data_IF_048127438300
#
_entry.id   IF_048127438300
#
_cell.length_a   1.000
_cell.length_b   1.000
_cell.length_c   1.000
_cell.angle_alpha   90.00
_cell.angle_beta   90.00
_cell.angle_gamma   90.00
#
_symmetry.space_group_name_H-M   'P 1'
#
loop_
_entity.id
_entity.type
_entity.pdbx_description
1 polymer ?
#
# COMPACT_ATOMS: atom_id res chain seq x y z
N UNK A 1 -3.86 -11.28 -16.21
CA UNK A 1 -3.32 -11.51 -17.53
C UNK A 1 -2.86 -12.91 -17.65
N UNK A 2 -1.32 -12.61 -16.97
CA UNK A 2 -0.77 -14.01 -16.81
C UNK A 2 -1.64 -14.95 -15.92
N UNK A 3 -1.83 -14.65 -14.66
CA UNK A 3 -2.89 -15.85 -13.58
C UNK A 3 -3.95 -16.37 -14.40
N UNK A 4 -4.84 -15.87 -15.72
CA UNK A 4 -5.83 -16.34 -16.15
C UNK A 4 -5.31 -16.92 -17.81
N UNK A 5 -4.07 -17.09 -17.66
CA UNK A 5 -3.35 -18.63 -18.95
C UNK A 5 -2.74 -19.26 -18.19
N UNK A 6 -1.83 -19.38 -17.08
CA UNK A 6 -1.49 -20.32 -16.70
C UNK A 6 -1.77 -20.97 -15.61
N UNK A 7 -3.21 -20.37 -14.72
CA UNK A 7 -3.94 -20.54 -14.01
C UNK A 7 -3.23 -20.10 -12.67
N UNK A 8 -4.10 -19.64 -11.83
CA UNK A 8 -3.88 -18.72 -10.35
C UNK A 8 -3.12 -19.50 -9.65
N UNK A 9 -3.07 -20.85 -8.88
CA UNK A 9 -2.10 -22.07 -8.56
C UNK A 9 -0.77 -22.04 -8.92
N UNK A 10 -0.46 -21.76 -10.31
CA UNK A 10 0.64 -21.70 -10.70
C UNK A 10 1.38 -20.53 -10.52
N UNK A 11 0.80 -19.65 -10.42
CA UNK A 11 1.27 -18.34 -10.35
C UNK A 11 1.87 -17.99 -8.71
N UNK A 12 0.51 -18.34 -7.96
CA UNK A 12 1.17 -18.14 -6.42
C UNK A 12 2.26 -18.93 -5.95
N UNK A 13 2.22 -20.73 -6.92
CA UNK A 13 3.15 -21.14 -6.44
C UNK A 13 4.65 -20.59 -7.15
N UNK A 14 4.43 -20.03 -7.76
CA UNK A 14 6.02 -18.75 -8.79
C UNK A 14 6.29 -17.83 -7.73
N UNK A 15 4.91 -17.37 -6.64
CA UNK A 15 5.32 -16.18 -6.07
C UNK A 15 5.94 -16.59 -4.68
N UNK A 16 5.84 -17.56 -4.77
CA UNK A 16 6.23 -18.58 -3.14
C UNK A 16 7.58 -18.59 -3.35
N UNK A 17 7.83 -19.52 -4.48
CA UNK A 17 8.99 -20.40 -4.69
C UNK A 17 10.12 -18.99 -4.74
N UNK A 18 10.35 -17.80 -5.18
CA UNK A 18 10.28 -16.51 -6.23
C UNK A 18 10.73 -16.04 -3.87
N UNK A 19 9.68 -16.10 -3.29
CA UNK A 19 10.08 -15.29 -1.74
C UNK A 19 11.39 -16.61 -1.04
N UNK A 20 11.05 -17.98 -1.10
CA UNK A 20 11.94 -18.84 -0.57
C UNK A 20 13.42 -18.83 -1.47
N UNK A 21 13.48 -18.56 -2.79
CA UNK A 21 14.74 -17.75 -2.93
C UNK A 21 15.35 -17.02 -2.57
N UNK A 22 14.82 -15.82 -2.32
CA UNK A 22 15.20 -14.35 -2.03
C UNK A 22 15.77 -14.48 -0.58
N UNK A 23 14.91 -15.54 0.13
CA UNK A 23 15.19 -15.87 1.84
C UNK A 23 16.31 -16.84 1.85
N UNK A 24 16.65 -17.82 0.82
CA UNK A 24 17.86 -18.61 1.66
C UNK A 24 18.96 -17.64 0.55
N UNK A 25 18.75 -16.91 -0.51
CA UNK A 25 19.68 -16.13 -1.03
C UNK A 25 20.43 -15.10 0.16
N UNK A 26 19.57 -14.18 0.41
CA UNK A 26 19.84 -13.55 1.63
C UNK A 26 20.32 -13.86 2.74
N UNK A 27 19.59 -14.98 3.47
CA UNK A 27 20.37 -15.97 4.81
C UNK A 27 21.57 -15.70 3.77
N UNK A 28 22.29 -16.64 2.90
CA UNK A 28 23.62 -17.46 2.65
C UNK A 28 24.65 -16.05 2.44
N UNK A 29 24.34 -15.30 2.12
CA UNK A 29 25.03 -14.06 1.81
C UNK A 29 25.55 -13.13 3.70
N UNK A 30 24.43 -13.14 4.17
CA UNK A 30 24.42 -12.55 5.37
C UNK A 30 25.38 -14.10 6.60
N UNK A 31 25.20 -14.84 6.28
CA UNK A 31 26.07 -15.90 7.02
C UNK A 31 27.35 -15.98 6.59
N UNK A 32 27.35 -16.12 4.91
CA UNK A 32 28.84 -16.35 4.64
C UNK A 32 29.75 -15.32 4.53
N UNK A 33 29.10 -14.16 5.45
CA UNK A 33 29.55 -12.69 5.03
C UNK A 33 31.10 -12.42 5.40
N UNK A 34 31.69 -13.63 5.54
CA UNK A 34 33.10 -13.37 5.55
C UNK A 34 33.50 -13.89 4.23
N UNK A 35 33.48 -14.84 3.41
CA UNK A 35 33.70 -15.37 2.17
C UNK A 35 33.07 -14.72 1.03
N UNK A 36 31.45 -14.11 0.85
CA UNK A 36 31.24 -13.99 -0.22
C UNK A 36 31.28 -12.10 0.39
N UNK A 37 31.17 -11.43 -1.01
CA UNK A 37 31.36 -9.97 -0.42
C UNK A 37 29.93 -9.55 -0.67
N UNK A 38 29.60 -8.18 0.18
CA UNK A 38 28.01 -8.25 0.88
C UNK A 38 27.36 -7.42 -0.35
N UNK A 39 27.63 -6.77 -1.61
CA UNK A 39 27.32 -6.65 -2.54
C UNK A 39 26.65 -7.70 -3.52
N UNK A 40 26.63 -9.03 -3.20
CA UNK A 40 26.14 -10.13 -3.87
C UNK A 40 24.31 -9.88 -3.27
N UNK A 41 24.23 -9.31 -1.85
CA UNK A 41 22.68 -9.11 -1.62
C UNK A 41 22.05 -8.16 -2.46
N UNK A 42 22.56 -7.64 -3.86
CA UNK A 42 21.81 -7.06 -4.84
C UNK A 42 21.11 -7.84 -5.77
N UNK A 43 21.58 -9.08 -6.02
CA UNK A 43 21.06 -10.22 -6.35
C UNK A 43 19.68 -10.70 -6.07
N UNK A 44 19.70 -10.25 -5.08
CA UNK A 44 17.96 -10.93 -4.63
C UNK A 44 16.63 -10.41 -5.42
N UNK A 45 16.53 -9.43 -6.00
CA UNK A 45 15.51 -8.78 -6.24
C UNK A 45 15.37 -9.54 -8.00
N UNK A 46 16.10 -10.43 -8.24
CA UNK A 46 16.09 -10.95 -9.59
C UNK A 46 15.03 -11.81 -9.58
N UNK A 47 15.43 -12.59 -8.42
CA UNK A 47 14.30 -13.86 -8.13
C UNK A 47 12.54 -13.22 -7.77
N UNK A 48 12.56 -11.97 -7.36
CA UNK A 48 11.25 -11.63 -7.21
C UNK A 48 10.42 -11.39 -8.86
N UNK A 49 11.64 -11.03 -10.42
CA UNK A 49 11.00 -10.56 -11.39
C UNK A 49 10.34 -12.38 -11.62
N UNK A 50 10.63 -12.91 -11.40
CA UNK A 50 9.93 -14.29 -11.68
C UNK A 50 8.39 -14.61 -11.12
N UNK A 51 8.66 -14.50 -9.71
CA UNK A 51 7.26 -14.01 -9.05
C UNK A 51 6.66 -12.83 -8.99
N UNK A 52 6.46 -11.47 -9.20
CA UNK A 52 5.61 -10.36 -9.05
C UNK A 52 6.23 -10.08 -7.66
N UNK A 53 6.65 -10.97 -6.22
CA UNK A 53 6.37 -9.96 -4.80
C UNK A 53 5.29 -9.93 -4.40
N UNK A 54 4.87 -9.48 -3.26
CA UNK A 54 4.05 -9.27 -2.23
C UNK A 54 2.87 -8.38 -2.99
N UNK A 55 3.04 -7.63 -3.99
CA UNK A 55 1.57 -7.10 -4.08
C UNK A 55 0.97 -8.50 -5.73
N UNK A 56 2.02 -9.10 -6.34
CA UNK A 56 0.92 -10.24 -7.30
C UNK A 56 0.49 -11.13 -6.47
N UNK A 57 1.46 -11.31 -4.90
CA UNK A 57 0.64 -12.28 -4.34
C UNK A 57 -0.96 -11.29 -3.77
N UNK A 58 -0.88 -10.58 -3.04
CA UNK A 58 -2.03 -9.60 -2.80
C UNK A 58 -3.23 -9.86 -3.62
N UNK A 59 -2.89 -9.70 -4.68
CA UNK A 59 -4.09 -9.42 -5.94
C UNK A 59 -4.38 -11.09 -6.16
N UNK A 60 -3.72 -12.14 -6.75
CA UNK A 60 -4.15 -13.36 -6.62
C UNK A 60 -4.96 -13.81 -5.30
N UNK A 61 -4.68 -13.69 -4.18
CA UNK A 61 -5.06 -13.60 -2.84
C UNK A 61 -6.83 -13.84 -2.90
N UNK A 62 -6.83 -12.13 -3.41
CA UNK A 62 -7.70 -11.45 -3.14
C UNK A 62 -9.06 -11.90 -4.11
N UNK A 63 -8.05 -12.12 -5.32
CA UNK A 63 -9.12 -12.59 -6.36
C UNK A 63 -9.78 -13.82 -6.45
N UNK A 64 -8.05 -14.79 -5.47
CA UNK A 64 -8.96 -16.53 -5.41
C UNK A 64 -10.41 -16.35 -4.12
N UNK A 65 -10.20 -15.36 -3.15
CA UNK A 65 -11.10 -15.09 -2.48
C UNK A 65 -12.40 -14.57 -3.11
N UNK A 66 -12.44 -13.74 -3.71
CA UNK A 66 -13.97 -13.53 -4.62
C UNK A 66 -14.51 -14.47 -5.80
N UNK A 67 -13.53 -15.53 -5.84
CA UNK A 67 -14.17 -16.64 -6.95
C UNK A 67 -14.78 -17.92 -5.81
N UNK A 68 -14.04 -18.01 -4.92
CA UNK A 68 -14.69 -19.27 -4.16
C UNK A 68 -16.09 -18.68 -3.28
N UNK A 69 -16.22 -17.46 -3.23
CA UNK A 69 -17.60 -17.02 -2.06
C UNK A 69 -18.57 -16.50 -3.58
N UNK A 70 -19.86 -17.75 -3.29
CA UNK A 70 -20.48 -16.96 -4.75
C UNK A 70 -21.30 -15.85 -4.18
N UNK A 71 -21.95 -15.88 -2.85
CA UNK A 71 -22.82 -14.72 -2.88
C UNK A 71 -22.11 -13.84 -2.08
N UNK A 72 -22.84 -12.48 -2.48
CA UNK A 72 -22.11 -11.34 -1.97
C UNK A 72 -21.75 -10.84 -0.58
N UNK A 73 -22.46 -10.87 0.04
CA UNK A 73 -22.28 -11.24 1.60
C UNK A 73 -21.45 -11.86 2.14
N UNK A 74 -20.95 -13.43 2.01
CA UNK A 74 -19.74 -13.88 2.33
C UNK A 74 -18.91 -13.28 2.06
N UNK A 75 -18.88 -12.67 0.39
CA UNK A 75 -17.89 -12.27 0.28
C UNK A 75 -16.94 -10.90 1.15
N UNK A 76 -17.63 -10.00 1.44
CA UNK A 76 -17.82 -9.10 2.78
C UNK A 76 -17.36 -10.06 3.21
N UNK A 77 -17.38 -10.72 4.08
CA UNK A 77 -16.81 -11.29 5.35
C UNK A 77 -15.29 -11.77 5.06
N UNK A 78 -15.35 -12.32 4.45
CA UNK A 78 -14.29 -12.92 3.52
C UNK A 78 -13.42 -11.99 3.56
N UNK A 79 -13.46 -10.95 2.80
CA UNK A 79 -12.34 -9.89 2.65
C UNK A 79 -12.22 -9.29 4.08
N UNK A 80 -13.23 -9.36 5.01
CA UNK A 80 -13.15 -8.83 6.02
C UNK A 80 -11.91 -10.00 7.43
N UNK A 81 -12.18 -10.68 7.14
CA UNK A 81 -11.36 -12.17 7.46
C UNK A 81 -9.74 -12.13 6.94
N UNK A 82 -10.04 -11.55 6.08
CA UNK A 82 -8.51 -11.77 5.32
C UNK A 82 -7.55 -9.78 5.75
N UNK A 83 -8.56 -8.89 6.21
CA UNK A 83 -7.55 -7.69 6.70
C UNK A 83 -7.50 -8.02 8.29
N UNK A 84 -8.64 -8.34 8.97
CA UNK A 84 -8.21 -8.86 10.37
C UNK A 84 -7.17 -9.90 10.42
N UNK A 85 -6.89 -11.22 9.49
CA UNK A 85 -6.10 -11.68 9.28
C UNK A 85 -4.55 -11.22 9.30
N UNK A 86 -4.63 -10.15 8.50
CA UNK A 86 -3.49 -9.55 7.93
C UNK A 86 -2.56 -8.55 9.29
N UNK A 87 -3.90 -8.00 10.20
CA UNK A 87 -3.71 -7.13 11.07
C UNK A 87 -3.05 -7.91 12.43
N UNK A 88 -3.41 -8.59 12.51
CA UNK A 88 -3.41 -9.89 13.76
C UNK A 88 -1.51 -10.55 13.60
N UNK A 89 -0.99 -10.34 12.03
CA UNK A 89 0.64 -11.04 11.77
C UNK A 89 0.77 -9.67 11.97
N UNK A 90 0.42 -8.54 11.75
CA UNK A 90 0.96 -7.05 11.30
C UNK A 90 1.74 -6.85 13.09
N UNK A 91 0.40 -6.78 13.80
CA UNK A 91 0.72 -6.69 15.25
C UNK A 91 1.66 -7.74 16.34
N UNK A 92 1.91 -9.10 15.17
CA UNK A 92 2.20 -10.09 16.26
C UNK A 92 3.32 -10.66 15.91
N UNK A 93 3.81 -10.51 15.12
CA UNK A 93 4.92 -10.89 13.94
C UNK A 93 6.58 -9.85 14.66
N UNK A 94 6.23 -8.68 14.30
CA UNK A 94 7.22 -8.14 15.11
C UNK A 94 7.88 -8.69 16.65
N UNK A 95 6.89 -8.49 18.14
CA UNK A 95 7.33 -8.61 19.13
C UNK A 95 7.93 -10.74 19.28
N UNK A 96 7.10 -11.39 17.98
CA UNK A 96 7.62 -12.82 18.31
C UNK A 96 9.17 -12.92 17.70
N UNK A 97 9.20 -12.26 16.45
CA UNK A 97 10.75 -11.84 15.96
C UNK A 97 11.49 -11.38 16.52
N UNK A 98 11.30 -10.37 17.86
CA UNK A 98 12.17 -9.40 18.56
C UNK A 98 12.40 -10.64 19.93
N UNK A 99 11.35 -11.53 20.60
CA UNK A 99 11.78 -12.39 21.35
C UNK A 99 12.55 -13.29 20.79
N UNK A 100 12.29 -14.14 19.63
CA UNK A 100 13.23 -15.34 18.89
C UNK A 100 15.02 -14.15 18.62
N UNK A 101 14.92 -13.51 18.25
CA UNK A 101 15.99 -12.47 18.19
C UNK A 101 16.47 -12.36 19.48
N UNK A 102 16.47 -11.93 20.46
CA UNK A 102 16.60 -11.99 21.69
C UNK A 102 17.65 -13.14 22.32
N UNK A 103 16.88 -14.08 22.48
CA UNK A 103 16.90 -15.58 22.80
C UNK A 103 17.97 -16.73 21.90
N UNK A 104 17.75 -16.15 20.44
CA UNK A 104 18.51 -17.28 19.86
C UNK A 104 19.39 -16.48 18.77
N UNK A 105 19.00 -14.96 18.92
CA UNK A 105 20.12 -14.54 17.90
C UNK A 105 19.66 -14.05 16.52
N UNK A 106 20.17 -12.83 15.81
CA UNK A 106 19.54 -12.38 14.80
C UNK A 106 19.09 -13.33 13.34
N UNK A 107 20.05 -14.45 13.26
CA UNK A 107 20.66 -15.54 12.49
C UNK A 107 19.21 -16.07 12.54
N UNK A 108 19.19 -16.90 13.85
CA UNK A 108 17.99 -17.79 13.60
C UNK A 108 16.56 -17.23 13.50
N UNK A 109 16.40 -15.83 13.81
CA UNK A 109 15.12 -14.95 13.74
C UNK A 109 14.95 -14.82 12.25
N UNK A 110 16.03 -14.51 11.35
CA UNK A 110 15.74 -14.64 9.94
C UNK A 110 15.47 -15.94 9.04
N UNK A 111 16.31 -16.80 9.63
CA UNK A 111 16.62 -18.24 9.26
C UNK A 111 15.06 -18.63 9.16
N UNK A 112 14.77 -18.81 10.40
CA UNK A 112 12.83 -19.12 10.45
C UNK A 112 12.03 -18.77 9.37
N UNK A 113 12.32 -17.23 8.76
CA UNK A 113 11.72 -17.17 6.93
C UNK A 113 11.64 -18.29 6.07
N UNK A 114 12.37 -19.31 6.41
CA UNK A 114 12.89 -20.15 5.40
C UNK A 114 11.79 -21.60 5.46
N UNK A 115 11.85 -22.29 6.30
CA UNK A 115 10.89 -23.35 6.44
C UNK A 115 9.47 -22.60 6.80
N UNK A 116 9.22 -21.50 6.75
CA UNK A 116 7.67 -20.31 7.07
C UNK A 116 7.48 -20.36 5.39
N UNK A 117 8.34 -19.74 4.60
CA UNK A 117 8.03 -20.00 3.51
C UNK A 117 7.47 -21.37 2.54
N UNK A 118 8.33 -22.66 3.29
CA UNK A 118 7.85 -23.36 2.43
C UNK A 118 5.87 -23.83 3.55
N UNK A 119 6.11 -23.33 4.74
CA UNK A 119 5.10 -24.14 5.22
C UNK A 119 3.48 -23.22 4.48
N UNK A 120 3.66 -22.01 3.65
CA UNK A 120 3.15 -21.44 3.04
C UNK A 120 2.70 -21.77 1.57
N UNK A 121 3.05 -22.71 1.05
CA UNK A 121 2.54 -24.25 0.17
C UNK A 121 1.73 -24.93 0.50
N UNK A 122 1.45 -24.95 1.83
CA UNK A 122 0.54 -25.94 2.46
C UNK A 122 -0.83 -25.20 1.82
N UNK A 123 -1.20 -24.49 2.09
CA UNK A 123 -2.64 -23.39 1.86
C UNK A 123 -2.70 -23.69 0.33
N UNK A 124 -1.54 -23.36 -0.17
CA UNK A 124 -1.50 -23.62 -2.21
C UNK A 124 -1.82 -24.51 -2.46
N UNK A 125 -1.39 -25.95 -1.82
CA UNK A 125 -2.27 -27.27 -2.15
C UNK A 125 -3.07 -27.48 -2.00
N UNK A 126 -3.84 -26.73 -0.54
CA UNK A 126 -5.21 -27.18 0.02
C UNK A 126 -6.22 -26.25 -1.05
N UNK A 127 -5.70 -24.97 -1.70
CA UNK A 127 -6.68 -24.37 -2.78
C UNK A 127 -7.32 -25.06 -3.80
N UNK A 128 -8.43 -25.57 -3.80
CA UNK A 128 -9.14 -25.72 -5.03
C UNK A 128 -8.31 -25.41 -6.40
N UNK A 129 -8.68 -26.13 -7.43
CA UNK A 129 -7.69 -25.55 -8.83
C UNK A 129 -9.37 -24.90 -9.39
N UNK A 130 -8.97 -23.05 -8.50
CA UNK A 130 -10.29 -22.66 -9.36
C UNK A 130 -9.84 -22.07 -10.95
N UNK A 131 -9.54 -22.68 -11.53
CA UNK A 131 -8.40 -22.21 -13.11
C UNK A 131 -9.02 -23.00 -13.95
N UNK A 132 -10.04 -24.04 -14.24
CA UNK A 132 -10.31 -24.08 -15.44
C UNK A 132 -11.98 -24.67 -15.72
N UNK A 133 -12.93 -23.75 -15.09
CA UNK A 133 -14.03 -23.61 -15.36
C UNK A 133 -15.09 -22.61 -15.82
N UNK A 134 -14.38 -21.33 -16.59
CA UNK A 134 -15.29 -20.30 -17.16
C UNK A 134 -14.60 -19.85 -18.39
N UNK A 135 -13.53 -19.91 -18.79
CA UNK A 135 -13.15 -19.53 -20.48
C UNK A 135 -13.06 -21.00 -21.35
N UNK A 136 -13.80 -21.91 -21.39
CA UNK A 136 -13.65 -22.53 -22.06
C UNK A 136 -15.19 -22.83 -23.07
N UNK A 137 -16.27 -22.60 -22.49
CA UNK A 137 -17.26 -22.88 -22.96
C UNK A 137 -18.03 -21.96 -23.69
N UNK A 138 -17.03 -20.40 -23.60
CA UNK A 138 -17.98 -18.95 -24.20
C UNK A 138 -17.44 -18.56 -25.76
N UNK A 139 -16.65 -19.95 -26.70
CA UNK A 139 -16.34 -19.94 -27.96
C UNK A 139 -16.40 -21.02 -28.96
N UNK A 140 -17.97 -21.30 -28.66
CA UNK A 140 -18.34 -22.44 -29.82
C UNK A 140 -19.41 -21.93 -30.41
N UNK A 141 -19.90 -21.04 -30.50
CA UNK A 141 -20.99 -20.46 -31.38
C UNK A 141 -20.82 -18.83 -31.61
N UNK A 142 -19.62 -18.93 -32.64
CA UNK A 142 -19.89 -18.18 -33.87
C UNK A 142 -18.76 -18.66 -34.93
N UNK A 143 -18.99 -19.14 -35.63
CA UNK A 143 -18.04 -19.67 -36.95
C UNK A 143 -18.07 -18.44 -37.72
N UNK A 144 -17.43 -17.29 -38.15
CA UNK A 144 -17.54 -16.38 -39.50
C UNK A 144 -16.38 -15.64 -39.22
N UNK A 145 -15.30 -16.07 -39.91
CA UNK A 145 -14.75 -15.42 -40.72
C UNK A 145 -13.15 -15.04 -39.83
N UNK A 146 -12.24 -15.92 -39.98
CA UNK A 146 -10.69 -15.86 -39.52
C UNK A 146 -10.04 -14.76 -40.39
N UNK A 147 -9.68 -13.70 -39.62
CA UNK A 147 -8.41 -12.52 -39.93
C UNK A 147 -7.42 -13.00 -38.63
N UNK A 148 -6.57 -13.29 -38.98
CA UNK A 148 -5.12 -13.33 -38.39
C UNK A 148 -4.70 -11.92 -37.55
N UNK A 149 -4.40 -11.78 -36.40
CA UNK A 149 -4.17 -10.34 -35.65
C UNK A 149 -2.90 -10.33 -36.31
N UNK A 150 -1.89 -10.09 -36.44
CA UNK A 150 -0.72 -9.37 -36.49
C UNK A 150 0.04 -9.40 -35.33
N UNK A 151 0.93 -10.49 -34.49
CA UNK A 151 0.82 -9.86 -33.28
C UNK A 151 2.00 -8.81 -32.79
N UNK A 152 2.51 -7.96 -34.07
CA UNK A 152 3.42 -6.94 -34.02
C UNK A 152 2.57 -5.20 -34.57
N UNK A 153 1.32 -5.50 -34.89
CA UNK A 153 0.32 -4.31 -34.86
C UNK A 153 0.06 -3.98 -32.86
N UNK A 154 -0.50 -4.91 -32.83
CA UNK A 154 -1.38 -4.67 -31.12
C UNK A 154 -0.05 -3.47 -30.36
N UNK A 155 0.95 -3.92 -30.00
CA UNK A 155 1.98 -3.09 -29.59
C UNK A 155 1.57 -1.94 -30.01
N UNK A 156 1.68 -1.71 -31.31
CA UNK A 156 2.11 -0.23 -31.45
C UNK A 156 0.69 0.51 -31.69
N UNK A 157 -0.83 0.03 -31.71
CA UNK A 157 -1.54 0.30 -31.70
C UNK A 157 -2.02 0.37 -30.37
N UNK A 158 -1.45 -0.49 -29.28
CA UNK A 158 -1.38 -0.26 -28.05
C UNK A 158 -0.96 1.04 -27.33
N UNK A 159 0.35 1.08 -27.97
CA UNK A 159 1.23 2.72 -27.84
C UNK A 159 0.53 4.05 -28.19
N UNK A 160 -0.05 3.86 -29.47
CA UNK A 160 -1.09 5.02 -29.76
C UNK A 160 -2.47 5.17 -28.72
N UNK A 161 -3.20 4.20 -28.62
CA UNK A 161 -4.25 4.24 -27.84
C UNK A 161 -3.53 4.89 -26.70
N UNK A 162 -2.50 4.41 -25.80
CA UNK A 162 -2.49 4.38 -24.34
C UNK A 162 -1.64 5.99 -24.47
N UNK A 163 -1.06 6.40 -25.39
CA UNK A 163 -0.64 7.77 -25.92
C UNK A 163 -2.06 8.59 -26.30
N UNK A 164 -3.02 8.21 -26.66
CA UNK A 164 -4.28 9.06 -27.24
C UNK A 164 -5.01 8.98 -25.51
N UNK A 165 -4.92 8.37 -24.89
CA UNK A 165 -5.61 8.43 -23.33
C UNK A 165 -5.19 8.74 -22.54
N UNK A 166 -3.38 9.00 -22.65
CA UNK A 166 -2.45 9.86 -22.27
C UNK A 166 -2.66 11.00 -22.29
N UNK A 167 -2.78 11.64 -23.62
CA UNK A 167 -2.94 13.04 -23.80
C UNK A 167 -4.16 13.42 -23.49
N UNK A 168 -5.02 12.79 -24.26
CA UNK A 168 -6.60 13.26 -23.95
C UNK A 168 -7.09 13.44 -22.44
N UNK A 169 -6.91 12.23 -21.71
CA UNK A 169 -7.62 11.84 -20.49
C UNK A 169 -6.35 12.18 -19.08
N UNK A 170 -5.38 12.01 -19.50
CA UNK A 170 -4.28 12.64 -18.38
C UNK A 170 -4.31 13.95 -17.75
N UNK A 171 -3.78 14.55 -19.18
CA UNK A 171 -3.64 15.98 -19.38
C UNK A 171 -4.32 17.09 -18.43
N UNK A 172 -6.23 16.90 -18.94
CA UNK A 172 -7.09 17.59 -18.27
C UNK A 172 -6.91 17.36 -16.41
N UNK A 173 -7.21 16.27 -16.34
CA UNK A 173 -6.92 16.01 -14.63
C UNK A 173 -5.67 16.68 -13.99
N UNK A 174 -4.25 16.39 -14.65
CA UNK A 174 -3.29 17.34 -13.91
C UNK A 174 -3.46 19.10 -14.11
N UNK A 175 -4.73 19.32 -15.02
CA UNK A 175 -5.07 21.15 -15.17
C UNK A 175 -5.57 21.41 -13.65
N UNK A 176 -6.24 20.15 -13.09
CA UNK A 176 -7.03 20.55 -11.61
C UNK A 176 -6.17 20.86 -10.41
N UNK A 177 -6.11 21.94 -9.97
CA UNK A 177 -5.12 21.96 -8.95
C UNK A 177 -5.26 21.07 -7.40
N UNK A 178 -6.30 20.68 -7.30
CA UNK A 178 -6.95 19.83 -6.00
C UNK A 178 -6.12 18.52 -6.47
N UNK A 179 -6.37 18.28 -7.82
CA UNK A 179 -5.51 16.83 -8.25
C UNK A 179 -4.56 16.98 -8.02
N UNK A 180 -3.86 17.89 -8.38
CA UNK A 180 -2.26 17.74 -8.30
C UNK A 180 -1.77 17.94 -7.05
N UNK A 181 -2.01 19.15 -6.42
CA UNK A 181 -2.22 18.77 -4.32
C UNK A 181 -2.40 17.70 -4.07
N UNK A 182 -3.62 16.85 -4.26
CA UNK A 182 -4.01 15.33 -3.83
C UNK A 182 -2.49 14.58 -4.27
N UNK A 183 -2.32 14.22 -5.53
CA UNK A 183 -0.90 13.47 -5.76
C UNK A 183 0.48 13.97 -5.46
N UNK A 184 0.51 14.99 -5.12
CA UNK A 184 1.29 15.24 -4.38
C UNK A 184 1.69 15.50 -3.05
N UNK A 185 0.49 15.05 -2.41
CA UNK A 185 0.31 14.71 -0.72
C UNK A 185 0.26 13.08 -0.83
N UNK A 186 0.25 12.55 -1.73
CA UNK A 186 0.26 10.70 -1.65
C UNK A 186 1.68 10.58 -2.11
N UNK A 187 2.59 11.52 -2.68
CA UNK A 187 4.10 11.21 -2.70
C UNK A 187 4.55 11.93 -1.37
N UNK A 188 4.21 12.86 -0.81
CA UNK A 188 4.94 12.79 0.39
C UNK A 188 4.51 11.92 1.35
N UNK A 189 3.41 11.42 1.08
CA UNK A 189 2.65 10.43 1.91
C UNK A 189 3.59 8.97 2.12
N UNK A 190 4.06 8.65 0.77
CA UNK A 190 4.88 7.82 0.68
C UNK A 190 6.30 7.43 1.59
N UNK A 191 6.72 8.87 1.75
CA UNK A 191 7.85 9.29 3.30
C UNK A 191 7.63 8.49 4.63
N UNK A 192 6.19 8.94 4.67
CA UNK A 192 5.81 7.67 5.82
C UNK A 192 5.36 6.25 6.56
N UNK A 193 5.52 5.74 5.18
CA UNK A 193 6.05 4.21 4.57
C UNK A 193 7.20 3.91 4.39
N UNK A 194 8.03 4.62 3.88
CA UNK A 194 9.55 4.27 3.84
C UNK A 194 10.58 4.87 5.67
N UNK A 195 9.57 5.68 6.28
CA UNK A 195 10.05 5.49 7.49
C UNK A 195 10.50 4.06 8.20
N UNK A 196 9.72 2.65 7.77
CA UNK A 196 9.84 1.69 8.20
C UNK A 196 10.85 0.84 7.94
N UNK A 197 11.42 1.64 7.17
CA UNK A 197 12.97 0.76 6.59
C UNK A 197 14.36 1.31 7.34
N UNK A 198 13.78 2.58 7.94
CA UNK A 198 15.17 3.17 8.52
C UNK A 198 15.00 3.16 9.79
N UNK A 199 13.84 2.82 10.92
CA UNK A 199 13.57 3.36 12.20
C UNK A 199 14.10 2.10 12.86
N UNK A 200 14.36 1.18 12.48
CA UNK A 200 14.99 0.48 13.58
C UNK A 200 16.83 0.51 13.45
N UNK A 201 17.16 1.47 12.29
CA UNK A 201 18.76 1.13 12.38
C UNK A 201 18.97 2.64 13.13
N UNK A 202 18.02 3.92 12.42
CA UNK A 202 17.95 4.83 13.41
C UNK A 202 17.61 4.73 14.87
N UNK A 203 16.53 3.75 15.77
CA UNK A 203 16.93 3.89 17.40
C UNK A 203 17.95 3.18 17.64
N UNK A 204 18.43 2.71 17.07
CA UNK A 204 19.51 2.14 17.37
C UNK A 204 20.90 3.06 17.88
N UNK A 205 20.86 3.98 16.17
CA UNK A 205 21.77 5.19 16.64
C UNK A 205 22.04 6.16 17.77
N UNK A 206 20.11 6.32 17.48
CA UNK A 206 19.73 7.76 18.80
C UNK A 206 19.69 7.00 19.81
N UNK A 207 19.64 5.62 20.25
CA UNK A 207 18.85 5.54 21.86
C UNK A 207 19.94 4.35 21.99
N UNK A 208 20.85 3.81 21.46
CA UNK A 208 21.49 3.13 21.37
C UNK A 208 20.95 1.63 21.95
N UNK A 209 19.51 1.50 21.28
CA UNK A 209 18.30 0.34 21.78
C UNK A 209 18.82 -1.25 20.71
N UNK A 210 19.26 -2.45 21.37
CA UNK A 210 19.17 -3.68 20.77
C UNK A 210 17.90 -3.72 19.67
N UNK A 211 17.96 -4.01 18.20
CA UNK A 211 17.06 -4.42 17.31
C UNK A 211 15.95 -4.99 17.62
N UNK A 212 16.21 -5.68 18.67
CA UNK A 212 14.66 -6.52 18.92
C UNK A 212 13.37 -5.77 20.06
N UNK A 213 14.58 -4.16 20.70
CA UNK A 213 13.80 -3.15 21.38
C UNK A 213 12.73 -2.35 20.69
N UNK A 214 13.94 -2.39 19.31
CA UNK A 214 13.56 -1.12 18.38
C UNK A 214 12.18 -2.08 17.40
N UNK A 215 12.11 -3.19 17.19
CA UNK A 215 11.02 -4.24 16.98
C UNK A 215 9.47 -4.30 17.33
N UNK A 216 9.35 -3.83 18.55
CA UNK A 216 8.69 -2.99 19.42
C UNK A 216 7.73 -1.97 19.04
N UNK A 217 8.63 -1.05 18.58
CA UNK A 217 8.28 0.54 17.91
C UNK A 217 7.09 -0.47 17.21
N UNK A 218 7.58 -0.98 16.43
CA UNK A 218 6.49 -1.62 14.74
C UNK A 218 5.40 -1.65 15.91
N UNK A 219 5.52 -3.10 16.32
CA UNK A 219 4.34 -4.06 17.30
C UNK A 219 3.45 -3.08 17.74
N UNK A 220 3.73 -2.10 18.33
CA UNK A 220 2.71 -1.42 19.43
C UNK A 220 2.20 -0.07 18.12
N UNK A 221 2.77 0.52 17.27
CA UNK A 221 2.22 1.39 15.89
C UNK A 221 1.43 0.42 15.34
N UNK A 222 1.43 -0.68 15.04
CA UNK A 222 0.42 -2.05 14.08
C UNK A 222 -0.64 -2.09 15.54
N UNK A 223 -0.01 -2.22 16.25
CA UNK A 223 -1.37 -2.24 17.89
C UNK A 223 -2.26 -0.86 17.82
N UNK A 224 -1.81 0.35 17.45
CA UNK A 224 -2.10 1.37 17.66
C UNK A 224 -3.51 1.82 16.50
N UNK A 225 -2.61 1.28 15.30
CA UNK A 225 -3.32 1.70 13.82
C UNK A 225 -4.62 0.35 13.84
N UNK A 226 -4.86 -0.58 14.77
CA UNK A 226 -5.84 -2.01 14.57
C UNK A 226 -6.90 -1.26 15.99
N UNK A 227 -6.93 -0.84 16.71
CA UNK A 227 -7.13 0.08 17.94
C UNK A 227 -8.16 1.10 17.00
N UNK A 228 -7.34 2.04 16.92
CA UNK A 228 -7.80 3.25 15.87
C UNK A 228 -8.15 3.07 15.06
N UNK A 229 -8.93 1.42 14.06
CA UNK A 229 -9.51 1.59 12.93
C UNK A 229 -10.37 0.64 13.70
N UNK A 230 -10.91 0.55 14.49
CA UNK A 230 -12.07 -0.27 15.59
C UNK A 230 -12.60 0.17 16.07
N UNK A 231 -12.14 1.15 16.87
CA UNK A 231 -12.68 2.23 18.16
C UNK A 231 -13.14 3.59 17.11
N UNK A 232 -12.12 4.08 16.37
CA UNK A 232 -11.80 6.28 16.05
C UNK A 232 -12.82 5.76 14.78
N UNK A 233 -12.46 5.11 13.51
CA UNK A 233 -12.82 4.99 12.57
C UNK A 233 -14.79 5.10 12.40
N UNK A 234 -15.06 3.67 13.07
CA UNK A 234 -16.66 3.49 13.25
C UNK A 234 -17.47 4.75 13.90
N UNK A 235 -16.63 5.05 15.18
CA UNK A 235 -17.20 6.36 15.85
C UNK A 235 -16.96 7.86 14.78
N UNK A 236 -16.10 8.37 14.11
CA UNK A 236 -15.95 9.00 13.40
C UNK A 236 -16.59 9.03 12.03
N UNK A 237 -17.21 8.18 11.79
CA UNK A 237 -18.01 7.75 10.82
C UNK A 237 -19.44 7.90 10.91
N UNK A 238 -19.83 7.19 12.63
CA UNK A 238 -21.33 7.56 12.80
C UNK A 238 -21.49 9.06 13.12
N UNK A 239 -20.60 10.01 13.60
CA UNK A 239 -20.29 11.56 13.96
C UNK A 239 -19.83 12.36 12.71
N UNK A 240 -19.67 12.19 11.59
CA UNK A 240 -19.44 12.52 10.50
C UNK A 240 -20.59 12.99 9.80
N UNK A 241 -21.15 11.17 9.58
CA UNK A 241 -22.23 11.28 8.71
C UNK A 241 -23.55 11.84 9.39
N UNK A 242 -23.33 12.32 10.71
CA UNK A 242 -24.69 13.30 11.31
C UNK A 242 -24.18 14.65 11.23
N UNK A 243 -22.76 15.20 10.73
CA UNK A 243 -22.70 16.54 10.70
C UNK A 243 -22.62 16.85 9.60
N UNK A 244 -21.64 16.19 8.52
CA UNK A 244 -21.71 16.62 6.78
C UNK A 244 -21.83 15.72 5.81
N UNK A 245 -21.85 15.99 4.98
CA UNK A 245 -22.20 15.99 3.59
C UNK A 245 -20.62 14.84 3.56
N UNK A 246 -20.28 13.64 3.23
CA UNK A 246 -19.12 12.30 3.05
C UNK A 246 -17.75 13.31 2.62
N UNK A 247 -18.16 14.23 1.38
CA UNK A 247 -16.88 14.77 0.44
C UNK A 247 -16.37 15.97 2.12
N UNK A 248 -16.87 16.52 2.48
CA UNK A 248 -16.81 18.11 3.42
C UNK A 248 -15.64 17.04 4.49
N UNK A 249 -16.48 16.21 4.82
CA UNK A 249 -15.31 14.96 6.36
C UNK A 249 -14.55 14.81 5.76
N UNK A 250 -14.48 13.74 4.45
CA UNK A 250 -12.90 13.42 3.98
C UNK A 250 -12.28 15.17 3.78
N UNK A 251 -12.02 16.09 3.32
CA UNK A 251 -10.95 17.08 3.44
C UNK A 251 -11.19 17.25 5.29
N UNK A 252 -12.05 17.59 5.67
CA UNK A 252 -11.71 17.95 7.39
C UNK A 252 -10.71 16.76 7.69
N UNK A 253 -11.11 15.59 7.35
CA UNK A 253 -9.96 14.57 7.63
C UNK A 253 -8.70 14.49 7.52
N UNK A 254 -8.21 14.72 6.34
CA UNK A 254 -7.09 15.22 5.68
C UNK A 254 -6.40 15.94 6.36
N UNK A 255 -6.93 16.87 6.67
CA UNK A 255 -6.71 18.40 7.34
C UNK A 255 -5.92 18.24 8.57
N UNK A 256 -6.72 17.63 9.49
CA UNK A 256 -6.80 17.21 10.81
C UNK A 256 -5.60 16.12 11.25
N UNK A 257 -5.55 15.20 10.10
CA UNK A 257 -4.39 14.23 10.11
C UNK A 257 -3.28 14.17 9.83
N UNK A 258 -2.57 15.21 8.74
CA UNK A 258 -1.46 15.48 8.13
C UNK A 258 -0.68 16.34 9.90
N UNK A 259 -1.07 17.23 10.56
CA UNK A 259 -0.81 17.76 11.40
C UNK A 259 0.17 16.51 12.65
N UNK A 260 -0.85 15.78 12.65
CA UNK A 260 -0.31 14.61 13.62
C UNK A 260 1.10 14.07 12.94
N UNK A 261 0.92 13.74 11.82
CA UNK A 261 1.98 13.21 11.05
C UNK A 261 3.06 14.09 11.38
N UNK A 262 3.31 15.51 10.89
CA UNK A 262 3.97 16.20 11.37
C UNK A 262 4.58 16.64 12.38
N UNK A 263 3.64 16.41 13.34
CA UNK A 263 4.37 16.59 15.01
C UNK A 263 4.88 15.21 15.23
N UNK A 264 4.33 14.32 14.82
CA UNK A 264 5.13 12.94 15.11
C UNK A 264 6.41 12.60 14.70
N UNK A 265 6.69 12.97 13.28
CA UNK A 265 8.35 13.46 12.91
C UNK A 265 9.04 14.27 13.66
N UNK A 266 9.01 15.65 14.04
CA UNK A 266 9.41 16.28 14.83
C UNK A 266 9.16 15.76 16.00
N UNK A 267 8.39 14.96 16.64
CA UNK A 267 8.96 14.80 18.05
C UNK A 267 9.79 13.65 18.03
N UNK A 268 10.25 12.68 17.10
CA UNK A 268 11.19 11.66 16.51
C UNK A 268 12.11 12.45 16.29
N UNK A 269 12.19 13.44 15.96
CA UNK A 269 13.81 13.86 15.51
C UNK A 269 14.14 14.81 16.91
N UNK A 270 13.51 15.53 17.63
CA UNK A 270 14.17 16.45 18.68
C UNK A 270 14.30 14.73 19.69
N UNK A 271 13.75 13.76 19.58
CA UNK A 271 13.47 13.47 20.86
C UNK A 271 14.84 12.65 21.30
N UNK A 272 15.39 12.90 22.00
CA UNK A 272 16.88 12.36 22.80
C UNK A 272 16.20 11.10 23.65
N UNK A 273 15.14 11.28 24.42
CA UNK A 273 14.84 9.79 25.20
C UNK A 273 13.97 8.88 24.23
N UNK A 274 14.47 7.23 25.28
CA UNK A 274 13.54 6.52 24.86
C UNK A 274 12.03 6.92 24.79
N UNK A 275 11.39 7.42 25.40
CA UNK A 275 10.03 7.79 26.33
C UNK A 275 9.11 8.55 24.70
N UNK A 276 10.04 9.33 24.67
CA UNK A 276 9.84 10.18 23.07
C UNK A 276 9.60 9.67 22.10
N UNK A 277 9.81 8.71 21.44
CA UNK A 277 9.57 7.99 20.63
C UNK A 277 8.69 7.32 20.72
N UNK A 278 8.37 6.54 21.94
CA UNK A 278 6.73 5.93 21.60
C UNK A 278 5.65 7.13 22.24
N UNK A 279 6.12 8.65 22.57
CA UNK A 279 4.63 9.38 22.46
C UNK A 279 4.72 9.72 20.86
N UNK A 280 6.04 9.98 19.95
CA UNK A 280 6.15 10.02 18.32
C UNK A 280 5.06 9.38 18.06
N UNK A 281 5.31 7.79 18.08
CA UNK A 281 4.74 7.00 17.23
C UNK A 281 3.28 7.01 17.78
N UNK A 282 3.13 7.25 18.99
CA UNK A 282 1.21 7.50 19.55
C UNK A 282 0.24 8.37 18.88
N UNK A 283 1.34 9.80 18.47
CA UNK A 283 0.80 10.50 17.58
C UNK A 283 0.79 10.49 16.74
N UNK A 284 1.69 10.05 16.07
CA UNK A 284 1.36 10.11 14.22
C UNK A 284 0.30 8.90 13.85
N UNK A 285 0.08 8.08 14.71
CA UNK A 285 -0.77 6.60 14.71
C UNK A 285 -2.31 7.77 14.65
N UNK A 286 -2.75 9.01 15.03
CA UNK A 286 -3.82 9.96 14.57
C UNK A 286 -3.54 9.82 12.75
N UNK A 287 -2.65 9.90 12.27
CA UNK A 287 -2.95 10.43 11.04
C UNK A 287 -3.28 9.26 10.48
N UNK A 288 -3.26 8.22 10.45
CA UNK A 288 -3.72 7.01 9.38
C UNK A 288 -4.96 7.41 8.95
N UNK A 289 -5.43 8.25 8.91
CA UNK A 289 -7.18 8.62 8.14
C UNK A 289 -6.38 9.41 6.49
N UNK A 290 -5.20 10.13 6.59
CA UNK A 290 -5.18 11.00 5.67
C UNK A 290 -5.01 10.03 4.31
N UNK A 291 -4.63 8.99 4.20
CA UNK A 291 -4.69 8.14 2.59
C UNK A 291 -6.07 7.62 2.24
N UNK A 292 -6.55 7.37 3.20
CA UNK A 292 -8.22 7.04 2.47
C UNK A 292 -8.47 8.01 2.66
N UNK A 293 -8.76 9.17 3.14
CA UNK A 293 -9.88 10.48 3.00
C UNK A 293 -9.25 11.23 1.98
N UNK A 294 -7.84 11.75 1.28
CA UNK A 294 -7.70 12.26 0.48
C UNK A 294 -7.76 11.55 -1.18
N UNK A 295 -7.68 9.92 -1.24
CA UNK A 295 -8.45 9.34 -2.20
C UNK A 295 -9.96 9.40 -2.24
N UNK A 296 -10.75 9.44 -1.33
CA UNK A 296 -12.07 9.85 -1.68
C UNK A 296 -11.90 11.37 -1.75
N UNK A 297 -11.73 12.33 -1.38
CA UNK A 297 -11.55 13.51 -2.09
C UNK A 297 -11.23 13.34 -3.46
N UNK A 298 -10.59 12.75 -3.83
CA UNK A 298 -10.03 13.46 -5.56
C UNK A 298 -11.18 13.04 -6.43
N UNK A 299 -11.73 10.97 -5.86
CA UNK A 299 -12.26 10.51 -6.56
C UNK A 299 -13.54 11.16 -6.78
N UNK A 300 -14.10 11.82 -5.58
CA UNK A 300 -15.13 12.79 -5.73
C UNK A 300 -15.58 14.24 -6.74
N UNK A 301 -13.76 14.31 -7.14
CA UNK A 301 -13.52 15.66 -7.67
C UNK A 301 -13.48 15.50 -9.28
N UNK A 302 -13.62 13.96 -9.27
CA UNK A 302 -13.87 13.09 -11.17
C UNK A 302 -14.78 12.72 -11.98
N UNK A 303 -15.02 12.69 -12.66
CA UNK A 303 -16.80 11.92 -13.34
C UNK A 303 -16.20 10.54 -13.30
N UNK A 304 -17.21 9.54 -13.33
CA UNK A 304 -17.48 8.47 -12.85
C UNK A 304 -16.23 7.44 -14.24
N UNK A 305 -16.14 8.02 -15.37
CA UNK A 305 -15.47 7.14 -16.23
C UNK A 305 -13.88 7.67 -15.95
N UNK A 306 -13.83 8.17 -15.44
CA UNK A 306 -12.11 8.62 -15.44
C UNK A 306 -11.64 7.94 -13.63
N UNK A 307 -12.42 7.61 -13.17
CA UNK A 307 -12.11 6.75 -11.70
C UNK A 307 -10.71 5.57 -11.68
N UNK A 308 -10.78 5.15 -12.61
CA UNK A 308 -9.90 4.39 -13.20
C UNK A 308 -8.48 4.68 -13.46
N UNK A 309 -8.52 6.03 -14.05
CA UNK A 309 -7.16 6.58 -14.74
C UNK A 309 -6.95 7.02 -13.43
N UNK A 310 -7.55 7.91 -12.25
CA UNK A 310 -7.18 9.21 -11.50
C UNK A 310 -6.49 7.93 -10.30
N UNK A 311 -6.95 6.99 -10.14
CA UNK A 311 -6.83 5.31 -9.19
C UNK A 311 -4.79 5.39 -9.94
N UNK A 312 -4.83 5.06 -11.18
CA UNK A 312 -3.39 4.84 -11.61
C UNK A 312 -2.94 5.74 -11.65
N UNK A 313 -2.92 6.76 -11.62
CA UNK A 313 -2.28 7.97 -11.02
C UNK A 313 -1.80 8.44 -9.86
N UNK A 314 -2.92 7.55 -9.00
CA UNK A 314 -2.39 7.85 -7.21
C UNK A 314 -1.45 6.33 -7.15
N UNK A 315 -1.67 5.58 -7.66
CA UNK A 315 -0.60 4.13 -7.52
C UNK A 315 0.48 5.00 -8.25
N UNK A 316 0.58 5.34 -9.52
CA UNK A 316 1.90 5.90 -9.90
C UNK A 316 2.74 6.67 -9.46
N UNK A 317 1.93 8.00 -8.49
CA UNK A 317 2.27 8.74 -7.95
C UNK A 317 2.90 7.91 -6.79
N UNK A 318 2.64 7.23 -6.11
CA UNK A 318 3.01 6.36 -4.43
C UNK A 318 4.01 5.43 -5.00
N UNK A 319 4.19 4.57 -6.02
CA UNK A 319 5.59 4.16 -6.46
C UNK A 319 6.73 4.91 -6.42
N UNK A 320 6.66 6.08 -7.44
CA UNK A 320 7.22 7.24 -7.81
C UNK A 320 8.19 7.80 -6.10
N UNK A 321 6.93 8.36 -5.54
CA UNK A 321 7.20 8.49 -3.88
C UNK A 321 8.10 7.54 -3.12
N UNK A 322 7.62 6.56 -3.31
CA UNK A 322 8.72 5.43 -2.65
C UNK A 322 9.90 5.28 -2.88
N UNK A 323 10.15 5.12 -4.46
CA UNK A 323 11.35 4.47 -5.05
C UNK A 323 12.48 5.94 -4.58
N UNK A 324 11.73 7.19 -4.74
CA UNK A 324 12.30 8.53 -3.60
C UNK A 324 12.49 8.24 -2.21
N UNK A 325 11.51 8.06 -2.09
CA UNK A 325 11.69 8.26 -0.36
C UNK A 325 12.64 7.38 0.16
N UNK A 326 12.30 5.96 -0.27
CA UNK A 326 13.05 4.87 0.65
C UNK A 326 15.27 5.39 0.13
N UNK A 327 15.15 6.23 -0.84
CA UNK A 327 16.88 6.29 -1.39
C UNK A 327 17.11 7.39 -0.37
N UNK A 328 16.38 8.33 -0.25
CA UNK A 328 16.28 9.81 0.19
C UNK A 328 16.56 9.99 1.70
N UNK A 329 15.93 8.98 2.33
CA UNK A 329 15.67 7.99 3.92
C UNK A 329 16.93 7.36 4.01
N UNK A 330 17.54 7.03 3.66
CA UNK A 330 18.82 5.73 3.88
C UNK A 330 20.09 6.88 3.78
N UNK A 331 19.79 7.79 2.66
CA UNK A 331 21.22 8.75 2.37
C UNK A 331 21.26 9.73 3.68
N UNK A 332 20.00 10.47 3.84
CA UNK A 332 19.87 11.50 4.81
C UNK A 332 20.00 10.66 6.77
N UNK A 333 19.58 9.41 7.05
CA UNK A 333 20.19 8.69 7.80
C UNK A 333 21.80 8.39 8.29
N UNK A 334 22.47 8.25 7.10
CA UNK A 334 23.83 8.25 6.82
C UNK A 334 24.26 8.57 7.15
N UNK A 335 24.04 9.93 6.62
CA UNK A 335 24.35 11.40 6.93
C UNK A 335 24.43 11.55 8.22
N UNK A 336 23.56 11.60 8.71
CA UNK A 336 22.84 12.14 10.41
C UNK A 336 23.73 11.29 11.19
N UNK A 337 23.90 9.85 10.78
CA UNK A 337 24.45 8.88 12.07
C UNK A 337 25.98 9.62 12.04
N UNK A 338 26.46 9.66 10.83
CA UNK A 338 28.23 10.22 10.47
C UNK A 338 28.67 11.35 11.37
N UNK A 339 27.47 12.33 11.20
CA UNK A 339 27.45 13.88 12.02
C UNK A 339 27.18 13.71 13.87
N UNK A 340 26.37 13.03 13.86
CA UNK A 340 25.85 12.47 15.53
C UNK A 340 25.18 13.31 16.00
N UNK A 341 25.03 13.51 17.63
CA UNK A 341 24.22 14.31 18.29
C UNK A 341 23.10 14.18 17.62
N UNK A 342 22.07 15.55 17.67
CA UNK A 342 21.22 15.91 16.93
C UNK A 342 20.67 15.50 15.56
N UNK A 343 21.65 15.40 14.79
CA UNK A 343 21.64 15.17 13.50
C UNK A 343 20.89 13.82 12.92
N UNK A 344 21.38 13.14 13.88
CA UNK A 344 21.01 11.54 13.92
C UNK A 344 19.75 11.45 13.71
N UNK A 345 18.52 12.92 14.08
CA UNK A 345 17.28 12.71 13.51
C UNK A 345 17.01 13.19 12.10
N UNK A 346 18.29 13.93 11.23
CA UNK A 346 18.12 14.82 10.14
C UNK A 346 16.64 14.00 8.74
N UNK A 347 16.69 12.52 8.91
CA UNK A 347 16.13 11.88 7.99
C UNK A 347 13.96 12.59 8.32
N UNK A 348 13.78 12.30 10.11
CA UNK A 348 12.69 13.07 10.41
C UNK A 348 12.40 14.48 10.42
N UNK A 349 13.75 15.04 10.18
CA UNK A 349 13.60 16.57 10.47
C UNK A 349 13.03 16.94 9.00
N UNK A 350 14.09 16.21 8.04
CA UNK A 350 13.18 16.25 6.69
C UNK A 350 11.64 15.71 5.97
N UNK A 351 10.99 14.45 6.68
CA UNK A 351 10.12 14.43 6.43
C UNK A 351 8.99 15.32 6.98
N UNK A 352 9.08 16.09 8.61
CA UNK A 352 8.55 16.77 9.09
C UNK A 352 8.55 18.17 8.02
N UNK A 353 9.53 18.78 7.77
CA UNK A 353 9.45 19.65 6.75
C UNK A 353 8.18 20.02 5.18
N UNK A 354 8.33 17.87 4.90
CA UNK A 354 7.79 17.95 3.72
C UNK A 354 6.27 17.88 4.33
N UNK A 355 6.26 17.57 5.07
CA UNK A 355 4.49 17.09 5.83
C UNK A 355 3.85 18.60 6.23
N UNK A 356 4.75 18.97 6.64
CA UNK A 356 4.78 20.77 7.04
C UNK A 356 4.38 21.62 5.82
N UNK A 357 5.16 21.55 4.68
CA UNK A 357 4.51 22.14 2.74
C UNK A 357 3.41 21.02 2.96
N UNK A 358 3.19 20.05 3.22
CA UNK A 358 1.70 19.02 2.66
C UNK A 358 0.56 20.04 3.55
N UNK A 359 0.65 19.78 5.18
CA UNK A 359 -0.31 20.72 5.54
C UNK A 359 -0.62 22.14 5.21
N UNK A 360 0.19 22.80 4.51
CA UNK A 360 0.16 24.23 4.15
C UNK A 360 -1.17 23.82 2.65
N UNK A 361 -0.40 22.45 1.75
CA UNK A 361 -1.04 22.80 0.32
C UNK A 361 -2.32 22.06 0.60
N UNK A 362 -2.68 21.30 1.78
CA UNK A 362 -3.59 20.63 1.85
C UNK A 362 -5.15 21.99 2.54
N UNK A 363 -4.17 23.12 3.13
CA UNK A 363 -5.35 23.81 4.12
C UNK A 363 -5.66 24.67 2.74
N UNK A 364 -4.66 24.72 1.48
CA UNK A 364 -5.62 26.04 0.44
C UNK A 364 -6.93 24.85 -0.34
N UNK A 365 -6.80 23.35 0.04
CA UNK A 365 -7.84 23.02 -0.52
C UNK A 365 -9.18 23.35 -0.22
N UNK A 366 -10.25 23.58 -1.00
CA UNK A 366 -11.86 24.03 -1.21
C UNK A 366 -12.20 22.87 -1.09
N UNK A 367 -13.66 22.55 -0.01
CA UNK A 367 -14.67 21.60 -0.35
C UNK A 367 -15.30 21.59 -2.01
N UNK A 368 -15.20 20.13 -2.23
CA UNK A 368 -16.06 20.45 -3.97
C UNK A 368 -17.28 20.82 -3.73
N UNK A 369 -17.95 22.01 -4.98
CA UNK A 369 -19.46 22.04 -5.34
C UNK A 369 -20.17 20.25 -5.03
N UNK A 370 -21.70 20.68 -4.31
CA UNK A 370 -22.48 20.27 -4.38
C UNK A 370 -22.47 18.90 -5.46
N UNK A 371 -22.78 17.53 -6.08
CA UNK A 371 -23.05 17.07 -7.09
C UNK A 371 -24.77 17.65 -7.11
N UNK A 372 -25.04 18.37 -8.34
CA UNK A 372 -25.96 18.87 -8.36
C UNK A 372 -27.11 17.18 -9.07
N UNK A 373 -27.72 17.43 -8.06
CA UNK A 373 -28.88 15.97 -8.39
C UNK A 373 -29.10 16.26 -10.22
N UNK A 374 -28.72 15.34 -10.55
CA UNK A 374 -29.33 15.32 -11.67
C UNK A 374 -31.08 14.54 -11.54
N UNK A 375 -31.57 15.93 -11.52
CA UNK A 375 -33.07 15.98 -12.03
C UNK A 375 -33.70 14.54 -12.27
N UNK A 376 -34.31 13.51 -11.73
CA UNK A 376 -34.79 12.50 -12.37
C UNK A 376 -35.76 13.28 -13.50
N UNK A 377 -35.39 13.48 -14.82
CA UNK A 377 -36.29 13.78 -15.69
C UNK A 377 -37.53 12.55 -15.34
N UNK A 378 -38.67 13.06 -15.26
CA UNK A 378 -39.89 12.37 -14.42
C UNK A 378 -40.21 11.51 -15.97
N UNK A 379 -40.07 9.77 -16.11
CA UNK A 379 -40.30 8.88 -17.26
C UNK A 379 -41.82 9.34 -17.33
N UNK A 380 -42.09 9.98 -18.85
CA UNK A 380 -43.24 9.74 -19.67
C UNK A 380 -44.02 8.96 -19.20
N UNK A 381 -45.32 8.92 -18.17
CA UNK A 381 -46.14 8.06 -18.18
C UNK A 381 -46.46 7.42 -19.52
N UNK A 382 -45.70 6.15 -19.90
CA UNK A 382 -46.65 5.32 -21.22
C UNK A 382 -48.41 5.52 -21.10
N UNK A 383 -48.92 5.43 -21.89
CA UNK A 383 -50.25 5.79 -22.14
C UNK A 383 -50.68 4.48 -21.79
N UNK A 384 -52.27 4.94 -20.75
CA UNK A 384 -52.91 3.88 -21.19
C UNK A 384 -53.72 3.50 -22.65
N UNK A 385 -53.22 2.68 -23.07
CA UNK A 385 -53.76 1.60 -23.99
C UNK A 385 -54.93 0.84 -23.12
N UNK A 386 -56.04 1.47 -22.87
CA UNK A 386 -57.38 0.87 -22.85
C UNK A 386 -58.22 -0.14 -23.86
N UNK A 387 -58.23 -0.82 -24.52
CA UNK A 387 -59.12 -1.42 -25.45
C UNK A 387 -59.94 -1.32 -26.48
#
# INVERSE_FOLDING_TARGET
>A
MLADRIGRKSVVGMTVFAAFCCYVWSFCVLYFYKTLPFALIYVYPLFLWFGGGGYVAGSIITAIAAEVVPSEDSRTRAFFLLGVISMLVAVAAPPVGARIMHYHGPYVAYGLNIPLSVCAVIPLVLLPETAKGKSLQENTEDDGMIGTPNKASTLRTGWKELKSHVVNDFFPLLKSIPIVIGLLSMVIGSFAVAVGEIIIQYMKARFGWSYEKSTNVIAFSAAMRVLLLCTVLPFAHKQLTKRYETRKADLVLCKLSLPFECICFLVFGLSATPAGAWVAVAIGNFGLGFGGAMRSYMTALVPEHDIALLYTLIGTAGAIGNLFASAVLQLTLAVGIRAGGMLVGLPFFLIASLYGINVLLVWCLRSPPPKAMVDDEPIPSQGDIRI
#
